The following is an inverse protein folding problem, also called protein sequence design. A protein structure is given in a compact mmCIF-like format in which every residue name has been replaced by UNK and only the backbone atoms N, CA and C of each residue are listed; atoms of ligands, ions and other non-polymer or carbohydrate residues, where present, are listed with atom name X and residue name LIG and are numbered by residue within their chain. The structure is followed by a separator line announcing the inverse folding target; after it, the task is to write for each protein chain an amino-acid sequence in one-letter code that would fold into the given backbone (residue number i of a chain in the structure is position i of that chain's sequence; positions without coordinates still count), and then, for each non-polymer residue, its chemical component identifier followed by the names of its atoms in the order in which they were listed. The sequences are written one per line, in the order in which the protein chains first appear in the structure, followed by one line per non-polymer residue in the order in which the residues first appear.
data_IF_785152510099
#
_entry.id   IF_785152510099
#
_cell.length_a   1.000
_cell.length_b   1.000
_cell.length_c   1.000
_cell.angle_alpha   90.00
_cell.angle_beta   90.00
_cell.angle_gamma   90.00
#
_symmetry.space_group_name_H-M   'P 1'
#
loop_
_entity.id
_entity.type
_entity.pdbx_description
1 polymer ?
#
# COMPACT_ATOMS: atom_id res chain seq x y z
N UNK A 1 14.47 16.38 -13.39
CA UNK A 1 15.15 16.12 -14.88
C UNK A 1 16.32 15.24 -14.66
N UNK A 2 17.34 15.20 -14.55
CA UNK A 2 18.67 14.70 -14.13
C UNK A 2 18.56 13.33 -14.31
N UNK A 3 17.84 12.58 -13.61
CA UNK A 3 17.64 10.86 -14.04
C UNK A 3 17.40 10.29 -14.64
N UNK A 4 16.40 11.45 -15.51
CA UNK A 4 16.03 10.52 -17.16
C UNK A 4 16.92 11.05 -18.43
N UNK A 5 17.26 12.05 -18.28
CA UNK A 5 18.55 11.89 -19.24
C UNK A 5 19.74 11.15 -18.62
N UNK A 6 20.00 10.33 -17.95
CA UNK A 6 21.11 9.87 -17.30
C UNK A 6 20.71 8.24 -17.81
N UNK A 7 19.80 8.19 -17.70
CA UNK A 7 18.78 6.55 -17.60
C UNK A 7 18.41 6.10 -18.39
N UNK A 8 17.59 7.06 -18.98
CA UNK A 8 16.28 6.99 -19.83
C UNK A 8 16.70 7.40 -21.44
N UNK A 9 17.37 8.47 -21.57
CA UNK A 9 17.38 8.92 -23.05
C UNK A 9 18.90 8.61 -23.10
N UNK A 10 19.08 8.42 -24.78
CA UNK A 10 20.37 8.54 -25.29
C UNK A 10 20.31 9.57 -26.26
N UNK A 11 21.07 9.88 -25.74
CA UNK A 11 21.90 11.48 -26.69
C UNK A 11 23.01 11.56 -27.50
N UNK A 12 23.11 12.13 -29.05
CA UNK A 12 24.40 12.53 -30.08
C UNK A 12 24.44 13.19 -29.29
N UNK A 13 26.04 13.43 -29.86
CA UNK A 13 27.16 14.26 -29.51
C UNK A 13 26.66 15.57 -29.52
N UNK A 14 25.34 15.78 -30.74
CA UNK A 14 25.01 17.01 -31.37
C UNK A 14 23.38 17.53 -30.33
N UNK A 15 23.75 16.81 -29.25
CA UNK A 15 22.16 16.87 -28.28
C UNK A 15 20.82 16.63 -28.61
N UNK A 16 21.16 15.80 -30.12
CA UNK A 16 19.30 14.90 -30.39
C UNK A 16 19.05 13.83 -29.60
N UNK A 17 17.84 13.95 -29.45
CA UNK A 17 17.19 12.54 -28.71
C UNK A 17 17.68 11.19 -29.84
N UNK A 18 18.25 9.93 -29.34
CA UNK A 18 18.49 8.77 -30.18
C UNK A 18 17.33 7.95 -30.15
N UNK A 19 16.27 7.50 -31.39
CA UNK A 19 15.44 6.65 -31.58
C UNK A 19 15.76 5.50 -31.00
N UNK A 20 14.91 5.38 -29.84
CA UNK A 20 15.14 3.76 -29.03
C UNK A 20 14.84 2.88 -29.66
N UNK A 21 15.90 1.93 -29.25
CA UNK A 21 15.75 0.21 -30.32
C UNK A 21 14.63 -0.18 -30.20
N UNK A 22 13.66 -0.37 -28.85
CA UNK A 22 12.59 -0.61 -28.89
C UNK A 22 10.95 -0.41 -29.88
N UNK A 23 11.64 0.69 -30.54
CA UNK A 23 10.86 1.37 -31.72
C UNK A 23 11.07 0.69 -33.33
N UNK A 24 11.97 -0.18 -33.36
CA UNK A 24 12.27 -0.53 -34.57
C UNK A 24 12.18 -2.26 -34.62
N UNK A 25 11.90 -2.40 -33.19
CA UNK A 25 11.62 -4.36 -33.08
C UNK A 25 9.76 -4.23 -33.04
N UNK A 26 9.71 -4.94 -34.04
CA UNK A 26 8.29 -5.69 -33.83
C UNK A 26 7.90 -6.35 -32.84
N UNK A 27 7.56 -5.82 -32.11
CA UNK A 27 6.69 -5.69 -30.49
C UNK A 27 4.56 -5.81 -30.34
N UNK A 28 4.41 -6.45 -29.09
CA UNK A 28 3.05 -6.26 -28.61
C UNK A 28 2.47 -4.98 -28.83
N UNK A 29 1.65 -4.43 -28.87
CA UNK A 29 1.05 -2.87 -27.89
C UNK A 29 1.13 -2.59 -26.72
N UNK A 30 0.63 -3.41 -26.23
CA UNK A 30 0.78 -4.06 -24.88
C UNK A 30 2.28 -3.73 -24.19
N UNK A 31 3.11 -4.37 -24.60
CA UNK A 31 4.72 -4.82 -24.66
C UNK A 31 5.29 -3.18 -24.93
N UNK A 32 4.94 -2.63 -26.38
CA UNK A 32 5.66 -1.63 -26.26
C UNK A 32 5.06 -0.01 -25.33
N UNK A 33 3.67 -0.44 -24.93
CA UNK A 33 3.16 0.76 -24.20
C UNK A 33 3.95 0.60 -22.37
N UNK A 34 4.14 -0.51 -22.07
CA UNK A 34 4.74 -0.63 -21.00
C UNK A 34 6.65 -0.40 -21.35
N UNK A 35 6.88 -0.76 -22.04
CA UNK A 35 8.57 0.20 -22.30
C UNK A 35 8.01 1.68 -22.49
N UNK A 36 7.16 2.12 -23.31
CA UNK A 36 6.94 3.20 -23.11
C UNK A 36 7.24 4.28 -22.11
N UNK A 37 5.82 3.77 -21.26
CA UNK A 37 5.44 4.49 -19.92
C UNK A 37 6.61 4.54 -19.54
N UNK A 38 7.46 3.51 -18.64
CA UNK A 38 8.38 3.66 -17.98
C UNK A 38 9.14 5.02 -18.61
N UNK A 39 9.77 4.74 -20.14
CA UNK A 39 10.69 6.15 -20.86
C UNK A 39 10.22 7.81 -20.49
N UNK A 40 8.90 7.39 -20.55
CA UNK A 40 8.21 8.97 -20.63
C UNK A 40 7.66 9.26 -19.45
N UNK A 41 7.89 8.40 -18.42
CA UNK A 41 7.49 8.80 -17.33
C UNK A 41 5.83 9.01 -16.93
N UNK A 42 5.01 8.40 -17.92
CA UNK A 42 3.45 8.52 -17.95
C UNK A 42 2.79 7.13 -17.26
N UNK A 43 3.71 6.47 -16.34
CA UNK A 43 3.14 5.15 -15.37
C UNK A 43 2.39 5.64 -14.53
N UNK A 44 2.02 4.83 -13.44
CA UNK A 44 0.94 5.40 -12.12
C UNK A 44 1.32 5.05 -11.18
N UNK A 45 2.90 5.16 -11.09
CA UNK A 45 3.43 4.89 -9.58
C UNK A 45 4.02 6.27 -8.97
N UNK A 46 3.97 6.22 -7.44
CA UNK A 46 3.74 7.06 -6.87
C UNK A 46 4.81 8.44 -7.02
N UNK A 47 5.87 8.30 -7.72
CA UNK A 47 6.85 9.86 -8.10
C UNK A 47 5.85 10.38 -9.14
N UNK A 48 5.43 9.90 -10.25
CA UNK A 48 4.43 10.87 -10.95
C UNK A 48 2.90 11.20 -10.51
N UNK A 49 2.10 10.12 -9.43
CA UNK A 49 1.06 10.62 -8.99
C UNK A 49 0.85 11.48 -8.38
N UNK A 50 1.65 11.23 -7.19
CA UNK A 50 1.94 12.26 -5.87
C UNK A 50 2.68 13.77 -6.33
N UNK A 51 3.64 13.35 -7.45
CA UNK A 51 3.67 15.28 -8.08
C UNK A 51 2.55 15.87 -8.39
N UNK A 52 1.65 15.42 -9.05
CA UNK A 52 0.10 15.69 -9.45
C UNK A 52 -0.59 16.32 -8.14
N UNK A 53 -0.01 15.57 -6.90
CA UNK A 53 -1.05 16.00 -5.78
C UNK A 53 -0.74 16.71 -5.02
N UNK A 54 0.53 17.05 -5.14
CA UNK A 54 1.48 18.24 -4.29
C UNK A 54 2.14 17.39 -3.22
N UNK A 55 2.26 16.27 -3.08
CA UNK A 55 2.95 15.17 -2.19
C UNK A 55 4.80 15.32 -2.29
N UNK A 56 5.36 15.84 -1.72
CA UNK A 56 6.71 15.75 -0.96
C UNK A 56 7.45 14.58 -1.59
N UNK A 57 8.32 14.69 -2.21
CA UNK A 57 9.16 13.03 -2.95
C UNK A 57 9.34 12.12 -2.25
N UNK A 58 9.79 12.57 -0.53
CA UNK A 58 10.02 11.57 0.35
C UNK A 58 8.24 10.60 1.18
N UNK A 59 7.75 11.38 0.93
CA UNK A 59 6.19 10.69 1.34
C UNK A 59 5.74 10.19 0.15
N UNK A 60 6.45 10.07 -1.14
CA UNK A 60 5.75 9.27 -2.33
C UNK A 60 6.19 7.74 -2.19
N UNK A 61 5.29 6.76 -0.89
CA UNK A 61 5.74 5.96 -0.44
C UNK A 61 4.96 4.97 -1.40
N UNK A 62 6.36 3.76 -1.55
CA UNK A 62 5.32 2.16 -2.72
C UNK A 62 4.52 2.07 -2.11
N UNK A 63 3.52 2.13 -2.85
CA UNK A 63 2.11 1.17 -1.91
C UNK A 63 1.49 -0.06 -1.61
N UNK A 64 2.70 -1.18 -2.14
CA UNK A 64 2.76 -1.97 -2.09
C UNK A 64 3.96 -2.45 -0.99
N UNK A 65 5.13 -2.03 -0.87
CA UNK A 65 6.13 -2.21 -0.26
C UNK A 65 5.78 -1.75 1.71
N UNK A 66 5.22 -0.19 1.25
CA UNK A 66 4.87 0.74 1.93
C UNK A 66 6.74 1.13 3.18
N UNK A 67 7.58 1.31 2.64
CA UNK A 67 8.92 1.43 2.99
C UNK A 67 9.60 2.50 2.22
N UNK A 68 10.10 2.30 1.43
CA UNK A 68 10.99 3.38 0.25
C UNK A 68 9.60 4.34 -0.71
N UNK A 69 10.19 5.32 -0.89
CA UNK A 69 9.55 6.54 -2.06
C UNK A 69 8.88 5.24 -3.33
N UNK A 70 8.26 5.16 -4.57
CA UNK A 70 7.95 4.35 -5.35
C UNK A 70 8.33 5.12 -6.46
N UNK A 71 10.04 5.10 -6.78
CA UNK A 71 10.34 5.68 -8.09
C UNK A 71 10.81 4.90 -9.23
N UNK A 72 10.92 4.88 -9.91
CA UNK A 72 11.12 3.75 -11.30
C UNK A 72 12.41 2.92 -11.01
N UNK A 73 13.22 3.16 -10.19
CA UNK A 73 14.68 2.17 -9.86
C UNK A 73 13.52 1.21 -8.48
N UNK A 74 12.96 1.52 -7.51
CA UNK A 74 12.32 1.19 -6.06
C UNK A 74 11.17 -0.03 -7.06
N UNK A 75 10.48 0.75 -8.23
CA UNK A 75 9.60 -0.10 -8.90
C UNK A 75 10.51 -1.21 -9.45
N UNK A 76 11.29 -1.36 -10.20
CA UNK A 76 12.12 -2.25 -11.17
C UNK A 76 12.64 -3.00 -10.31
N UNK A 77 13.79 -2.88 -9.71
CA UNK A 77 15.04 -3.24 -9.10
C UNK A 77 14.71 -3.61 -7.70
N UNK A 78 14.22 -2.86 -6.43
CA UNK A 78 14.15 -3.20 -5.40
C UNK A 78 12.61 -3.70 -4.64
N UNK A 79 11.68 -3.46 -5.30
CA UNK A 79 10.65 -3.67 -4.30
C UNK A 79 10.21 -5.05 -4.15
N UNK A 80 10.76 -5.82 -2.91
CA UNK A 80 10.35 -6.96 -3.03
C UNK A 80 8.99 -7.48 -3.01
N UNK A 81 7.97 -6.98 -3.47
CA UNK A 81 6.68 -7.67 -4.02
C UNK A 81 6.90 -8.46 -5.10
N UNK A 82 8.22 -7.58 -5.97
CA UNK A 82 8.55 -8.44 -7.69
C UNK A 82 9.73 -9.35 -7.37
N UNK A 83 9.90 -9.94 -5.86
CA UNK A 83 10.82 -10.70 -6.00
C UNK A 83 10.61 -11.92 -7.03
N UNK A 84 9.39 -12.45 -7.16
CA UNK A 84 8.89 -13.36 -7.57
C UNK A 84 9.51 -13.69 -9.51
N UNK A 85 8.94 -12.33 -9.55
CA UNK A 85 8.99 -12.01 -11.14
C UNK A 85 9.99 -11.63 -11.52
N UNK A 86 11.26 -10.96 -10.72
CA UNK A 86 12.50 -10.61 -10.89
C UNK A 86 13.56 -12.23 -11.06
N UNK A 87 12.85 -13.29 -9.99
CA UNK A 87 13.65 -14.36 -10.36
C UNK A 87 13.07 -15.16 -11.67
N UNK A 88 11.86 -14.85 -12.61
CA UNK A 88 11.86 -15.56 -13.39
C UNK A 88 12.39 -15.18 -15.14
N UNK A 89 12.76 -13.49 -14.29
CA UNK A 89 13.68 -12.66 -15.83
C UNK A 89 15.15 -12.77 -15.24
N UNK A 90 15.92 -14.15 -14.66
CA UNK A 90 17.06 -13.67 -14.16
C UNK A 90 17.85 -13.24 -15.29
N UNK A 91 17.90 -13.44 -16.75
CA UNK A 91 18.78 -12.84 -17.54
C UNK A 91 18.73 -11.46 -17.83
N UNK A 92 17.87 -10.44 -17.11
CA UNK A 92 17.78 -9.08 -17.20
C UNK A 92 18.55 -8.57 -15.79
N UNK A 93 18.90 -9.75 -14.86
CA UNK A 93 19.49 -9.48 -13.51
C UNK A 93 20.70 -10.23 -13.30
N UNK A 94 21.22 -10.50 -14.12
CA UNK A 94 22.26 -11.60 -14.53
C UNK A 94 23.69 -11.91 -13.16
N UNK A 95 24.30 -10.37 -13.22
CA UNK A 95 25.21 -9.44 -12.55
C UNK A 95 24.54 -9.19 -11.36
N UNK A 96 23.72 -9.72 -10.82
CA UNK A 96 23.06 -8.57 -10.12
C UNK A 96 21.88 -7.67 -10.11
N UNK A 97 21.30 -6.70 -9.10
CA UNK A 97 20.09 -5.83 -9.40
C UNK A 97 21.34 -4.57 -9.79
N UNK A 98 21.96 -5.03 -10.57
CA UNK A 98 22.60 -3.70 -11.47
C UNK A 98 21.69 -2.40 -11.42
N UNK A 99 22.21 -1.30 -12.07
CA UNK A 99 21.76 -0.06 -12.14
C UNK A 99 20.78 0.34 -12.81
N UNK A 100 19.46 0.77 -12.78
CA UNK A 100 18.42 1.28 -13.60
C UNK A 100 18.52 1.36 -15.39
N UNK A 101 19.64 2.25 -15.73
CA UNK A 101 20.17 2.09 -16.49
C UNK A 101 20.67 1.13 -17.19
N UNK A 102 21.24 0.05 -17.09
CA UNK A 102 21.58 -1.41 -17.28
C UNK A 102 20.20 -1.98 -17.70
N UNK A 103 19.16 -2.33 -16.92
CA UNK A 103 18.30 -3.22 -17.11
C UNK A 103 17.63 -2.08 -18.36
N UNK A 104 17.16 -0.86 -18.30
CA UNK A 104 16.65 -0.38 -19.56
C UNK A 104 17.17 -0.19 -21.07
N UNK A 105 18.63 -0.68 -20.73
CA UNK A 105 19.67 -0.72 -21.84
C UNK A 105 19.45 -1.96 -22.32
N UNK A 106 19.01 -3.04 -21.80
CA UNK A 106 19.36 -4.75 -21.91
C UNK A 106 19.25 -5.18 -23.84
N UNK A 107 19.83 -5.49 -24.55
CA UNK A 107 20.04 -5.87 -25.43
C UNK A 107 18.54 -6.18 -25.97
N UNK A 108 17.76 -7.68 -25.59
CA UNK A 108 17.01 -7.95 -25.95
C UNK A 108 15.16 -6.94 -25.03
N UNK A 109 15.08 -6.21 -25.83
CA UNK A 109 14.04 -5.25 -25.53
C UNK A 109 12.51 -6.12 -25.62
N UNK A 110 12.63 -7.57 -26.15
CA UNK A 110 11.13 -8.15 -26.48
C UNK A 110 11.32 -8.44 -24.59
N UNK A 111 11.96 -9.16 -25.01
CA UNK A 111 12.15 -9.84 -22.98
C UNK A 111 12.03 -8.71 -22.01
N UNK A 112 13.16 -7.33 -22.09
CA UNK A 112 12.89 -6.55 -21.33
C UNK A 112 11.39 -6.07 -21.15
N UNK A 113 10.42 -5.63 -22.09
CA UNK A 113 9.28 -5.43 -22.13
C UNK A 113 7.82 -5.97 -22.06
N UNK A 114 8.49 -7.74 -21.75
CA UNK A 114 7.66 -8.76 -21.24
C UNK A 114 7.93 -8.64 -19.30
N UNK A 115 8.63 -8.50 -18.65
CA UNK A 115 9.38 -8.26 -17.96
C UNK A 115 8.45 -7.22 -17.29
N UNK A 116 8.50 -5.54 -17.74
CA UNK A 116 7.90 -4.84 -17.85
C UNK A 116 6.22 -4.76 -17.91
N UNK A 117 5.29 -5.72 -18.26
CA UNK A 117 4.42 -5.97 -19.25
C UNK A 117 3.60 -6.62 -17.73
N UNK A 118 4.73 -7.60 -17.16
CA UNK A 118 4.45 -8.60 -16.07
C UNK A 118 4.28 -8.19 -15.04
N UNK A 119 5.12 -7.23 -14.64
CA UNK A 119 5.55 -6.48 -12.93
C UNK A 119 4.10 -5.57 -13.27
N UNK A 120 3.87 -4.75 -14.33
CA UNK A 120 2.89 -3.89 -14.61
C UNK A 120 1.20 -4.50 -13.60
N UNK A 121 0.84 -5.53 -14.62
CA UNK A 121 0.27 -6.27 -14.52
C UNK A 121 -0.44 -7.10 -13.09
N UNK A 122 0.87 -7.41 -13.00
CA UNK A 122 1.14 -7.81 -11.41
C UNK A 122 0.78 -6.87 -10.52
N UNK A 123 1.31 -5.53 -10.44
CA UNK A 123 1.03 -4.21 -9.39
C UNK A 123 -0.42 -3.81 -9.94
N UNK A 124 -1.11 -3.68 -10.67
CA UNK A 124 -2.51 -3.33 -10.92
C UNK A 124 -3.53 -4.53 -10.17
N UNK A 125 -3.24 -6.11 -10.73
CA UNK A 125 -3.83 -6.76 -9.51
C UNK A 125 -3.47 -6.80 -8.21
N UNK A 126 -2.57 -7.07 -7.54
CA UNK A 126 -2.46 -6.49 -6.29
C UNK A 126 -2.80 -5.39 -5.35
N UNK A 127 -2.77 -3.77 -6.08
CA UNK A 127 -3.73 -2.85 -5.83
C UNK A 127 -5.15 -2.84 -6.12
N UNK A 128 -5.36 -4.04 -6.70
CA UNK A 128 -7.32 -4.00 -6.90
C UNK A 128 -7.60 -5.08 -5.48
N UNK A 129 -6.95 -6.25 -5.44
CA UNK A 129 -7.19 -6.75 -4.18
C UNK A 129 -7.20 -6.56 -2.93
N UNK A 130 -5.95 -5.23 -2.95
CA UNK A 130 -5.51 -4.82 -1.56
C UNK A 130 -6.85 -3.30 -1.44
N UNK A 131 -7.37 -3.08 -2.09
CA UNK A 131 -8.51 -1.78 -2.56
C UNK A 131 -9.72 -2.58 -2.37
N UNK A 132 -10.33 -4.04 -2.61
CA UNK A 132 -10.94 -4.30 -2.07
C UNK A 132 -11.32 -4.80 -0.57
N UNK A 133 -9.78 -4.97 0.19
CA UNK A 133 -10.00 -5.35 1.25
C UNK A 133 -10.12 -4.42 2.12
N UNK A 134 -9.62 -3.09 1.73
CA UNK A 134 -9.50 -1.79 2.27
C UNK A 134 -11.26 -1.72 2.77
N UNK A 135 -12.05 -1.04 1.71
CA UNK A 135 -13.24 -1.33 1.23
C UNK A 135 -13.97 -2.26 1.99
N UNK A 136 -13.72 -3.49 2.39
CA UNK A 136 -14.43 -4.10 3.54
C UNK A 136 -14.20 -4.00 4.69
N UNK A 137 -13.16 -4.17 5.12
CA UNK A 137 -12.57 -3.24 6.03
C UNK A 137 -13.22 -2.28 6.77
N UNK A 138 -13.63 -1.20 5.65
CA UNK A 138 -14.50 -0.07 6.16
C UNK A 138 -15.53 0.11 6.59
N UNK A 139 -16.41 -1.13 5.46
CA UNK A 139 -17.38 -1.54 5.71
C UNK A 139 -17.79 -2.41 6.96
N UNK A 140 -17.18 -3.16 7.89
CA UNK A 140 -17.18 -3.68 8.66
C UNK A 140 -17.04 -2.36 9.84
N UNK A 141 -16.22 -1.99 10.24
CA UNK A 141 -15.90 -0.91 10.76
C UNK A 141 -17.43 0.02 11.21
N UNK A 142 -17.66 0.05 10.07
CA UNK A 142 -18.92 0.86 10.08
C UNK A 142 -20.05 -0.15 10.48
N UNK A 143 -19.91 -0.78 10.57
CA UNK A 143 -21.12 -1.62 11.24
C UNK A 143 -20.60 -1.90 12.42
N UNK A 144 -19.82 -2.02 13.18
CA UNK A 144 -19.48 -1.92 14.27
C UNK A 144 -19.61 -0.96 14.97
N UNK A 145 -19.48 0.43 14.58
CA UNK A 145 -19.66 1.54 14.73
C UNK A 145 -21.58 1.71 14.86
N UNK A 146 -22.04 1.43 14.15
CA UNK A 146 -23.66 1.61 14.33
C UNK A 146 -23.95 0.36 15.67
N UNK A 147 -23.59 -0.77 15.90
CA UNK A 147 -23.47 -1.49 16.92
C UNK A 147 -23.81 -0.81 17.87
N UNK A 148 -22.05 -0.46 18.27
CA UNK A 148 -21.73 0.41 19.63
C UNK A 148 -22.58 1.48 19.81
N UNK A 149 -23.38 1.99 18.80
CA UNK A 149 -23.95 3.20 19.13
C UNK A 149 -25.56 2.75 19.77
N UNK A 150 -26.17 2.10 19.01
CA UNK A 150 -27.39 0.82 19.13
C UNK A 150 -26.94 0.44 20.67
N UNK A 151 -26.20 0.11 21.41
CA UNK A 151 -25.92 -0.72 22.90
C UNK A 151 -25.84 0.48 23.31
N UNK A 152 -25.10 2.05 23.18
CA UNK A 152 -25.00 3.18 24.18
C UNK A 152 -26.39 3.81 23.74
N UNK A 153 -27.57 3.98 22.83
CA UNK A 153 -29.09 4.06 22.62
C UNK A 153 -29.75 3.58 23.41
N UNK A 154 -29.63 2.39 23.54
CA UNK A 154 -30.62 1.15 24.12
C UNK A 154 -30.19 1.23 25.93
N UNK A 155 -29.11 1.31 26.00
CA UNK A 155 -27.99 1.77 27.78
C UNK A 155 -28.79 3.11 28.42
N UNK A 156 -28.50 4.06 27.34
CA UNK A 156 -29.23 4.91 27.79
C UNK A 156 -30.37 5.37 28.43
N UNK A 157 -31.48 4.21 27.33
CA UNK A 157 -32.95 4.94 27.46
C UNK A 157 -33.39 3.82 28.48
N UNK A 158 -32.44 2.57 28.99
CA UNK A 158 -32.93 2.09 30.15
C UNK A 158 -32.36 3.09 31.39
N UNK A 159 -31.30 3.48 31.40
CA UNK A 159 -30.95 4.73 32.38
C UNK A 159 -32.10 5.59 32.28
N UNK A 160 -32.97 6.11 31.45
CA UNK A 160 -33.37 7.62 31.41
C UNK A 160 -34.87 6.91 32.14
N UNK A 161 -35.42 5.42 31.93
CA UNK A 161 -36.55 4.94 32.48
C UNK A 161 -36.55 4.48 34.14
N UNK A 162 -35.04 4.48 34.64
CA UNK A 162 -34.81 4.63 36.14
C UNK A 162 -34.54 5.83 36.62
N UNK A 163 -35.83 6.49 36.66
CA UNK A 163 -35.43 7.59 38.27
C UNK A 163 -37.33 7.44 38.03
N UNK A 164 -38.08 6.73 38.79
CA UNK A 164 -38.35 7.87 40.40
C UNK A 164 -38.29 6.79 41.72
N UNK A 165 -37.20 6.29 41.96
CA UNK A 165 -37.13 5.95 43.10
C UNK A 165 -35.34 5.88 43.55
N UNK A 166 -34.43 6.01 43.04
CA UNK A 166 -32.97 5.64 43.13
C UNK A 166 -32.30 6.70 42.90
N UNK A 167 -31.81 8.02 43.83
CA UNK A 167 -31.30 9.36 43.02
C UNK A 167 -30.08 9.20 44.03
N UNK A 168 -29.72 8.58 44.62
CA UNK A 168 -28.64 8.84 46.22
C UNK A 168 -27.20 7.66 45.53
N UNK A 169 -26.56 6.91 44.42
CA UNK A 169 -25.99 6.20 44.51
C UNK A 169 -24.73 6.59 43.42
N UNK A 170 -25.61 6.72 41.91
CA UNK A 170 -24.59 6.65 40.63
C UNK A 170 -23.78 8.68 40.81
N UNK A 171 -23.07 8.44 41.42
CA UNK A 171 -22.17 9.31 40.83
C UNK A 171 -20.54 8.91 40.96
N UNK A 172 -20.61 8.11 40.26
CA UNK A 172 -19.24 7.16 39.88
C UNK A 172 -18.97 6.67 38.58
N UNK A 173 -19.20 7.31 37.71
CA UNK A 173 -19.08 7.47 36.02
C UNK A 173 -18.83 8.69 35.67
N UNK A 174 -17.29 8.79 35.09
CA UNK A 174 -16.87 9.94 33.91
C UNK A 174 -15.34 9.59 34.37
N UNK A 175 -14.71 8.61 34.12
CA UNK A 175 -13.48 8.53 33.24
C UNK A 175 -13.51 7.87 31.76
N UNK A 176 -13.88 7.84 31.15
CA UNK A 176 -14.08 6.98 29.54
C UNK A 176 -13.09 7.52 28.42
N UNK A 177 -11.77 8.20 29.41
CA UNK A 177 -10.34 8.53 28.98
C UNK A 177 -9.58 7.06 29.21
N UNK A 178 -9.90 6.45 29.79
CA UNK A 178 -8.93 5.12 30.28
C UNK A 178 -9.53 3.96 29.29
N UNK A 179 -10.58 4.05 28.63
CA UNK A 179 -10.61 2.76 28.14
C UNK A 179 -10.07 2.60 26.22
N UNK A 180 -9.73 3.93 25.69
CA UNK A 180 -8.76 4.33 24.47
C UNK A 180 -7.62 3.58 24.59
N UNK A 181 -7.00 3.67 25.50
CA UNK A 181 -5.32 3.11 25.94
C UNK A 181 -5.43 1.27 25.40
N UNK A 182 -6.13 1.19 26.31
CA UNK A 182 -6.00 -0.83 26.59
C UNK A 182 -6.39 -1.51 24.80
N UNK A 183 -7.04 -0.49 24.04
CA UNK A 183 -7.61 -0.99 22.89
C UNK A 183 -6.55 -0.87 21.50
N UNK A 184 -5.66 -0.47 21.77
CA UNK A 184 -4.13 0.28 20.95
C UNK A 184 -3.44 -1.06 20.64
N UNK A 185 -2.66 -0.65 22.30
CA UNK A 185 -1.86 -2.31 22.49
C UNK A 185 -2.35 -3.67 22.34
N UNK A 186 -3.63 -3.91 21.76
CA UNK A 186 -3.64 -5.36 21.34
C UNK A 186 -3.72 -6.21 20.22
N UNK A 187 -2.94 -4.80 19.56
CA UNK A 187 -2.77 -5.40 17.72
C UNK A 187 -1.07 -5.32 17.19
N UNK A 188 0.11 -5.64 18.39
CA UNK A 188 1.14 -5.66 18.25
C UNK A 188 1.59 -6.91 18.95
N UNK A 189 1.24 -8.30 18.87
CA UNK A 189 1.77 -9.51 19.61
C UNK A 189 0.99 -10.43 19.10
N UNK A 190 1.34 -11.45 18.46
CA UNK A 190 0.90 -13.16 18.71
C UNK A 190 1.29 -13.47 20.05
N UNK A 191 0.46 -14.21 20.76
CA UNK A 191 0.31 -14.51 22.10
C UNK A 191 0.24 -14.09 23.41
N UNK A 192 -0.65 -13.50 24.00
CA UNK A 192 -0.75 -13.70 25.07
C UNK A 192 -2.48 -13.17 25.12
N UNK A 193 -3.44 -13.47 25.47
CA UNK A 193 -4.29 -13.01 25.98
C UNK A 193 -5.78 -14.31 26.15
N UNK A 194 -5.57 -15.38 26.40
CA UNK A 194 -6.54 -15.97 27.47
C UNK A 194 -6.18 -15.71 29.27
N UNK A 195 -7.33 -14.43 29.23
CA UNK A 195 -6.80 -14.20 30.22
C UNK A 195 -7.96 -12.71 30.66
N UNK A 196 -8.76 -12.57 30.13
CA UNK A 196 -10.05 -11.55 30.45
C UNK A 196 -11.31 -12.05 30.52
N UNK A 197 -11.63 -12.89 30.04
CA UNK A 197 -12.89 -14.06 30.74
C UNK A 197 -12.99 -14.77 31.56
N UNK A 198 -11.90 -14.64 32.90
CA UNK A 198 -12.40 -14.96 33.68
C UNK A 198 -12.41 -14.00 35.35
N UNK A 199 -12.74 -12.41 35.17
CA UNK A 199 -12.72 -11.86 36.26
C UNK A 199 -13.75 -11.51 36.54
N UNK A 200 -15.00 -11.90 35.36
CA UNK A 200 -16.52 -11.30 35.70
C UNK A 200 -17.34 -12.18 36.02
N UNK A 201 -17.03 -13.24 37.37
CA UNK A 201 -17.49 -14.21 37.64
C UNK A 201 -17.53 -14.40 39.00
N UNK A 202 -17.16 -13.15 39.81
CA UNK A 202 -16.73 -13.04 41.47
C UNK A 202 -17.70 -11.84 41.97
N UNK A 203 -18.42 -11.33 41.22
CA UNK A 203 -19.25 -10.21 41.80
C UNK A 203 -20.88 -9.98 41.53
N UNK A 204 -21.40 -11.62 42.02
CA UNK A 204 -22.69 -11.79 42.05
C UNK A 204 -22.33 -13.06 42.93
N UNK A 205 -23.23 -13.51 43.74
CA UNK A 205 -23.48 -14.22 44.62
C UNK A 205 -22.95 -14.26 45.73
N UNK A 206 -23.73 -14.08 47.18
CA UNK A 206 -24.13 -14.41 48.07
C UNK A 206 -24.60 -13.05 48.82
#
# INVERSE_FOLDING_TARGET
MVFYRDHLLRLTRDGFVVKPSYMDTHLSYGVQCAIGQIRTSSHQLEIETGRYRGVPTQDRICRLCRREPEIELHYICHCFAYYEIRERFHCLFREGFGSFSRVMGYEDQRCLGLFLLKVRRHRDSLLRHRDSLLRHRDSLLRLLERETQRHVTDYSSRVTTTTQQDREVVKESLDLTSFRSTLVDCFVGVRACVCVCVRARLFCGF
#
